data_IF_216034310805
#
_entry.id   IF_216034310805
#
_cell.length_a   1.000
_cell.length_b   1.000
_cell.length_c   1.000
_cell.angle_alpha   90.00
_cell.angle_beta   90.00
_cell.angle_gamma   90.00
#
_symmetry.space_group_name_H-M   'P 1'
#
loop_
_entity.id
_entity.type
_entity.pdbx_description
1 polymer ?
#
# COMPACT_ATOMS: atom_id res chain seq x y z
N UNK A 1 -31.89 2.12 24.65
CA UNK A 1 -30.11 1.70 24.22
C UNK A 1 -29.44 2.65 24.04
N UNK A 2 -30.30 3.45 22.50
CA UNK A 2 -28.93 4.47 21.82
C UNK A 2 -29.13 5.87 22.39
N UNK A 3 -29.84 6.05 23.51
CA UNK A 3 -30.51 7.85 24.39
C UNK A 3 -28.92 7.92 25.22
N UNK A 4 -28.28 7.20 25.61
CA UNK A 4 -27.01 7.43 26.71
C UNK A 4 -26.07 8.34 25.74
N UNK A 5 -25.95 8.03 24.56
CA UNK A 5 -24.39 8.17 23.92
C UNK A 5 -24.64 9.20 22.75
N UNK A 6 -25.95 10.00 22.90
CA UNK A 6 -26.38 11.17 21.93
C UNK A 6 -25.50 12.26 22.58
N UNK A 7 -25.17 13.28 22.32
CA UNK A 7 -24.83 14.65 23.28
C UNK A 7 -26.13 15.12 23.02
N UNK A 8 -26.64 15.82 23.84
CA UNK A 8 -28.11 16.45 24.63
C UNK A 8 -28.71 16.91 23.16
N UNK A 9 -28.01 17.77 22.14
CA UNK A 9 -29.42 18.45 21.09
C UNK A 9 -28.78 17.76 20.06
N UNK A 10 -28.55 16.17 19.82
CA UNK A 10 -28.60 15.27 19.17
C UNK A 10 -30.13 14.65 19.94
N UNK A 11 -29.99 14.56 20.96
CA UNK A 11 -31.35 13.57 21.85
C UNK A 11 -32.46 14.28 21.56
N UNK A 12 -32.36 15.83 21.45
CA UNK A 12 -33.12 16.09 21.06
C UNK A 12 -34.20 16.31 19.40
N UNK A 13 -32.77 16.35 18.35
CA UNK A 13 -33.43 15.72 17.44
C UNK A 13 -33.84 14.20 16.94
N UNK A 14 -33.26 13.08 17.87
CA UNK A 14 -33.44 12.22 17.40
C UNK A 14 -34.91 11.90 18.09
N UNK A 15 -35.42 12.61 19.33
CA UNK A 15 -36.61 12.72 19.83
C UNK A 15 -37.60 12.60 18.89
N UNK A 16 -37.33 14.18 18.21
CA UNK A 16 -38.57 15.06 17.54
C UNK A 16 -38.84 13.98 16.07
N UNK A 17 -37.29 13.58 15.53
CA UNK A 17 -37.76 12.43 14.85
C UNK A 17 -38.77 11.19 15.03
N UNK A 18 -38.66 10.47 16.04
CA UNK A 18 -38.62 9.59 16.60
C UNK A 18 -40.86 9.60 16.63
N UNK A 19 -40.64 11.27 17.32
CA UNK A 19 -42.05 11.49 17.24
C UNK A 19 -42.83 11.53 16.21
N UNK A 20 -42.29 12.01 15.36
CA UNK A 20 -43.08 11.94 13.99
C UNK A 20 -43.38 10.39 13.44
N UNK A 21 -42.64 9.24 13.64
CA UNK A 21 -42.40 7.97 13.13
C UNK A 21 -43.99 7.24 13.64
N UNK A 22 -44.05 7.79 15.21
CA UNK A 22 -45.33 7.09 15.19
C UNK A 22 -46.45 6.78 15.35
N UNK A 23 -46.89 8.02 14.67
CA UNK A 23 -48.40 8.53 14.20
C UNK A 23 -48.94 8.54 13.13
N UNK A 24 -49.44 7.20 12.87
CA UNK A 24 -50.16 6.99 11.67
C UNK A 24 -50.14 7.77 9.79
N UNK A 25 -49.51 6.57 9.34
CA UNK A 25 -50.74 6.80 7.49
C UNK A 25 -50.50 7.82 6.49
N UNK A 26 -49.58 8.78 6.13
CA UNK A 26 -49.16 9.30 4.89
C UNK A 26 -47.88 9.37 4.20
N UNK A 27 -48.22 9.18 3.07
CA UNK A 27 -46.92 9.01 2.26
C UNK A 27 -46.09 10.20 1.99
N UNK A 28 -46.95 11.62 2.43
CA UNK A 28 -45.87 12.66 2.62
C UNK A 28 -45.03 12.98 3.61
N UNK A 29 -45.23 12.43 4.95
CA UNK A 29 -44.67 12.59 5.65
C UNK A 29 -43.20 11.36 5.74
N UNK A 30 -43.61 10.21 5.02
CA UNK A 30 -42.82 9.43 4.78
C UNK A 30 -41.47 10.36 3.84
N UNK A 31 -41.79 10.71 3.10
CA UNK A 31 -40.86 11.59 1.94
C UNK A 31 -40.75 12.70 2.81
N UNK A 32 -40.82 13.52 3.81
CA UNK A 32 -40.35 14.15 4.78
C UNK A 32 -39.09 13.56 5.73
N UNK A 33 -39.71 12.83 6.15
CA UNK A 33 -38.69 12.08 7.07
C UNK A 33 -37.43 10.92 5.92
N UNK A 34 -37.73 11.05 4.81
CA UNK A 34 -36.47 10.66 4.05
C UNK A 34 -35.57 11.66 4.05
N UNK A 35 -36.60 12.57 3.52
CA UNK A 35 -35.40 14.42 3.42
C UNK A 35 -34.53 14.85 4.79
N UNK A 36 -35.17 14.47 5.71
CA UNK A 36 -34.64 14.62 7.07
C UNK A 36 -34.09 13.65 7.40
N UNK A 37 -33.87 12.46 7.23
CA UNK A 37 -33.06 10.91 7.69
C UNK A 37 -31.66 11.65 6.55
N UNK A 38 -31.75 11.88 5.16
CA UNK A 38 -30.46 11.97 4.59
C UNK A 38 -30.27 13.69 5.19
N UNK A 39 -30.49 14.65 5.16
CA UNK A 39 -30.05 15.70 5.70
C UNK A 39 -29.10 15.46 6.86
N UNK A 40 -29.82 14.67 8.04
CA UNK A 40 -28.87 14.31 9.59
C UNK A 40 -27.51 13.26 8.83
N UNK A 41 -27.66 12.56 7.89
CA UNK A 41 -26.65 11.55 7.27
C UNK A 41 -25.81 12.69 6.55
N UNK A 42 -25.86 13.68 5.75
CA UNK A 42 -25.13 14.66 5.24
C UNK A 42 -24.44 15.30 6.61
N UNK A 43 -25.28 16.13 7.48
CA UNK A 43 -24.60 16.65 8.53
C UNK A 43 -23.72 15.78 9.08
N UNK A 44 -23.69 14.59 9.65
CA UNK A 44 -23.01 13.50 9.86
C UNK A 44 -21.64 13.63 9.52
N UNK A 45 -21.86 13.58 7.77
CA UNK A 45 -20.62 13.02 7.02
C UNK A 45 -19.73 14.40 7.30
N UNK A 46 -20.36 15.60 7.14
CA UNK A 46 -19.78 16.49 7.53
C UNK A 46 -19.16 17.01 8.61
N UNK A 47 -19.84 16.44 9.88
CA UNK A 47 -19.01 16.39 11.20
C UNK A 47 -17.81 15.69 11.35
N UNK A 48 -18.15 14.46 10.46
CA UNK A 48 -16.72 13.32 10.31
C UNK A 48 -15.94 13.35 9.63
N UNK A 49 -15.73 14.31 8.27
CA UNK A 49 -14.87 14.97 7.19
C UNK A 49 -14.17 16.29 8.02
N UNK A 50 -14.84 16.94 9.02
CA UNK A 50 -14.17 18.12 9.82
C UNK A 50 -13.43 17.57 10.76
N UNK A 51 -13.35 16.23 11.67
CA UNK A 51 -12.94 15.72 12.69
C UNK A 51 -11.66 14.87 11.62
N UNK A 52 -11.56 14.55 10.44
CA UNK A 52 -10.87 13.89 9.80
C UNK A 52 -9.80 15.14 9.26
N UNK A 53 -9.91 16.31 8.57
CA UNK A 53 -9.10 17.17 8.83
C UNK A 53 -8.56 17.84 10.21
N UNK A 54 -9.23 18.06 11.17
CA UNK A 54 -8.76 18.43 12.39
C UNK A 54 -7.75 17.43 12.99
N UNK A 55 -7.66 16.10 12.76
CA UNK A 55 -6.66 15.28 13.24
C UNK A 55 -5.86 15.17 12.14
N UNK A 56 -5.78 15.16 11.15
CA UNK A 56 -5.00 15.34 9.90
C UNK A 56 -4.43 16.61 10.25
N UNK A 57 -4.55 17.77 10.81
CA UNK A 57 -3.65 19.02 10.86
C UNK A 57 -3.35 18.67 12.03
N UNK A 58 -3.70 18.77 13.10
CA UNK A 58 -3.31 18.06 14.96
C UNK A 58 -2.01 17.11 14.49
N UNK A 59 -2.00 15.89 13.53
CA UNK A 59 -0.96 14.56 13.08
C UNK A 59 -0.16 15.30 12.35
N UNK A 60 -0.10 16.57 11.60
CA UNK A 60 0.81 17.11 11.12
C UNK A 60 1.49 17.88 11.84
N UNK A 61 0.90 18.96 12.35
CA UNK A 61 1.90 19.67 13.40
C UNK A 61 2.62 19.27 14.63
N UNK A 62 1.98 17.71 14.78
CA UNK A 62 3.21 16.74 16.06
C UNK A 62 3.89 16.78 15.38
N UNK A 63 3.86 15.49 14.24
CA UNK A 63 4.82 15.23 13.22
C UNK A 63 5.78 16.47 13.62
N UNK A 64 5.57 17.78 12.61
CA UNK A 64 6.48 18.96 12.42
C UNK A 64 7.13 19.04 13.90
N UNK A 65 6.64 19.17 14.95
CA UNK A 65 6.99 19.40 16.01
C UNK A 65 8.02 18.26 16.23
N UNK A 66 7.64 17.10 16.26
CA UNK A 66 8.94 15.84 16.53
C UNK A 66 9.79 15.78 15.89
N UNK A 67 9.63 16.01 14.47
CA UNK A 67 10.70 16.29 13.42
C UNK A 67 11.74 17.21 13.78
N UNK A 68 11.00 19.12 14.12
CA UNK A 68 11.90 19.64 14.70
C UNK A 68 13.02 19.86 15.52
N UNK A 69 12.04 18.88 16.58
CA UNK A 69 12.87 18.12 17.97
C UNK A 69 13.95 17.30 17.54
N UNK A 70 13.32 16.21 16.64
CA UNK A 70 14.37 14.92 16.28
C UNK A 70 15.47 15.86 15.79
N UNK A 71 15.13 16.88 14.85
CA UNK A 71 16.49 17.58 14.16
C UNK A 71 16.80 18.31 14.57
N UNK A 72 16.71 18.90 15.69
CA UNK A 72 17.25 20.01 16.86
C UNK A 72 18.24 18.97 17.23
N UNK A 73 18.08 17.47 18.13
CA UNK A 73 18.62 16.74 18.88
C UNK A 73 19.73 16.08 18.10
N UNK A 74 19.62 15.74 16.66
CA UNK A 74 20.28 14.99 15.84
C UNK A 74 21.80 16.00 15.66
N UNK A 75 20.88 17.48 15.60
CA UNK A 75 22.18 18.41 15.31
C UNK A 75 22.89 18.68 16.75
N UNK A 76 22.23 18.43 17.71
CA UNK A 76 23.04 19.09 18.83
C UNK A 76 23.74 17.46 19.64
N UNK A 77 23.71 16.25 19.02
CA UNK A 77 24.55 15.54 19.36
C UNK A 77 25.38 14.78 18.79
N UNK A 78 25.46 15.84 17.09
CA UNK A 78 27.04 15.21 16.47
C UNK A 78 28.00 15.83 17.19
N UNK A 79 29.02 14.94 17.33
CA UNK A 79 30.28 15.78 18.08
C UNK A 79 30.82 16.83 17.07
N UNK A 80 31.69 17.82 17.78
CA UNK A 80 32.04 18.70 16.82
C UNK A 80 32.81 18.87 15.65
N UNK A 81 32.91 18.93 14.85
CA UNK A 81 34.05 18.31 13.83
C UNK A 81 35.07 19.54 14.01
N UNK A 82 36.61 19.19 13.84
CA UNK A 82 37.94 19.94 13.85
C UNK A 82 38.34 19.72 12.40
N UNK A 83 38.89 20.25 11.96
CA UNK A 83 39.84 20.03 10.87
C UNK A 83 41.11 19.20 11.44
N UNK A 84 40.97 18.99 10.29
CA UNK A 84 42.85 18.16 10.23
C UNK A 84 43.91 19.16 10.77
N UNK A 85 44.89 18.54 10.96
CA UNK A 85 46.35 19.40 11.26
C UNK A 85 46.67 20.02 10.00
N UNK A 86 46.35 19.13 8.90
CA UNK A 86 47.10 19.39 7.14
C UNK A 86 45.74 20.49 6.25
N UNK A 87 44.47 20.39 7.20
CA UNK A 87 43.51 21.69 6.47
C UNK A 87 43.59 22.51 7.18
N UNK A 88 44.27 22.45 8.74
CA UNK A 88 44.23 23.45 9.11
C UNK A 88 45.59 24.42 8.81
N UNK A 89 46.92 23.41 8.72
CA UNK A 89 47.75 24.33 7.89
C UNK A 89 47.50 24.76 7.05
N UNK A 90 46.73 24.30 5.69
CA UNK A 90 46.43 24.63 4.84
C UNK A 90 46.04 26.31 4.70
N UNK A 91 44.34 26.27 5.57
CA UNK A 91 43.56 27.35 5.73
C UNK A 91 44.63 29.05 6.29
N UNK A 92 45.74 28.50 7.60
CA UNK A 92 46.52 29.30 8.12
C UNK A 92 47.26 30.10 7.39
N UNK A 93 48.04 29.53 6.01
CA UNK A 93 49.27 29.46 4.84
C UNK A 93 48.40 30.67 3.94
N UNK A 94 47.01 30.10 3.76
CA UNK A 94 46.06 31.26 3.06
C UNK A 94 45.81 32.20 3.55
N UNK A 95 45.66 32.74 4.61
CA UNK A 95 45.41 33.51 5.57
C UNK A 95 46.24 34.90 5.58
N UNK A 96 47.62 33.72 5.73
CA UNK A 96 48.84 34.83 6.01
C UNK A 96 49.35 34.89 4.36
N UNK A 97 49.23 34.90 3.13
CA UNK A 97 49.23 35.28 1.88
C UNK A 97 48.38 34.50 1.18
N UNK A 98 47.70 35.59 1.07
CA UNK A 98 46.23 35.05 0.07
C UNK A 98 46.93 35.03 -1.52
N UNK A 99 48.08 36.17 -1.25
CA UNK A 99 48.54 36.12 -3.59
C UNK A 99 49.62 34.35 -3.76
N UNK A 100 49.39 33.53 -2.61
CA UNK A 100 50.05 31.92 -2.78
C UNK A 100 49.13 30.68 -2.90
N UNK A 101 47.93 31.27 -2.86
CA UNK A 101 46.79 30.75 -2.98
C UNK A 101 46.45 30.38 -4.75
N UNK A 102 46.72 28.75 -4.90
CA UNK A 102 46.56 28.29 -6.00
C UNK A 102 44.95 27.74 -6.56
N UNK A 103 44.84 27.29 -7.31
CA UNK A 103 43.75 26.40 -7.91
C UNK A 103 43.75 25.47 -6.87
N UNK A 104 44.51 24.75 -6.77
CA UNK A 104 45.05 23.16 -6.18
C UNK A 104 44.37 23.83 -4.56
N UNK A 105 45.01 24.54 -4.39
CA UNK A 105 44.58 25.15 -2.79
C UNK A 105 42.68 25.26 -2.56
N UNK A 106 42.12 25.75 -3.66
CA UNK A 106 41.13 25.91 -3.64
C UNK A 106 40.17 25.04 -3.50
N UNK A 107 40.77 24.20 -4.64
CA UNK A 107 40.03 22.76 -4.65
C UNK A 107 39.95 21.99 -3.77
N UNK A 108 40.91 21.97 -2.93
CA UNK A 108 41.25 20.98 -1.56
C UNK A 108 40.49 21.75 -0.36
N UNK A 109 40.18 23.16 -0.20
CA UNK A 109 39.42 24.13 0.60
C UNK A 109 37.88 23.95 0.35
N UNK A 110 37.48 23.10 -1.27
CA UNK A 110 36.66 23.13 -1.47
C UNK A 110 35.87 21.68 -1.32
N UNK A 111 36.66 20.79 -1.22
CA UNK A 111 36.40 19.50 -1.86
C UNK A 111 36.82 19.13 -2.94
N UNK A 112 37.05 20.12 -3.67
CA UNK A 112 36.72 19.68 -5.27
C UNK A 112 37.93 18.43 -5.99
N UNK A 113 37.56 18.05 -6.93
CA UNK A 113 38.42 17.53 -7.77
C UNK A 113 40.12 17.79 -8.09
N UNK A 114 41.17 17.63 -7.90
CA UNK A 114 42.58 17.95 -8.18
C UNK A 114 42.25 19.08 -10.02
N UNK A 115 42.91 20.12 -10.21
CA UNK A 115 42.62 20.84 -11.26
C UNK A 115 42.37 20.17 -12.32
N UNK A 116 43.74 19.40 -12.83
CA UNK A 116 43.77 18.41 -14.19
C UNK A 116 42.27 17.72 -13.97
N UNK A 117 41.88 16.97 -13.04
CA UNK A 117 40.91 15.75 -12.52
C UNK A 117 39.43 16.98 -13.35
N UNK A 118 39.40 17.86 -12.64
CA UNK A 118 38.11 18.90 -12.61
C UNK A 118 38.20 18.88 -13.99
N UNK A 119 38.96 19.56 -15.14
CA UNK A 119 38.87 19.97 -16.29
C UNK A 119 38.43 19.01 -17.11
N UNK A 120 39.50 17.54 -16.60
CA UNK A 120 39.21 16.44 -17.44
C UNK A 120 38.05 15.99 -17.45
N UNK A 121 37.13 15.93 -16.14
CA UNK A 121 35.66 15.56 -15.86
C UNK A 121 34.31 16.84 -16.70
N UNK A 122 34.87 17.90 -16.60
CA UNK A 122 34.35 19.44 -17.54
C UNK A 122 34.25 18.90 -19.00
N UNK A 123 35.39 18.53 -19.40
CA UNK A 123 35.95 17.85 -20.98
C UNK A 123 35.11 16.75 -21.46
N UNK A 124 34.87 15.88 -20.65
CA UNK A 124 34.50 14.55 -20.45
C UNK A 124 32.77 15.35 -20.68
N UNK A 125 32.25 15.89 -19.55
CA UNK A 125 30.77 16.17 -19.59
C UNK A 125 30.30 16.79 -20.54
N UNK A 126 30.89 18.18 -20.27
CA UNK A 126 30.53 19.24 -21.59
C UNK A 126 31.53 19.84 -22.51
N UNK A 127 32.30 19.02 -22.85
CA UNK A 127 33.28 19.24 -23.96
C UNK A 127 34.56 20.47 -23.99
N UNK A 128 34.25 21.28 -22.72
CA UNK A 128 35.24 22.23 -22.49
C UNK A 128 35.73 21.97 -21.43
N UNK A 129 37.22 22.85 -21.04
CA UNK A 129 37.65 22.85 -19.44
C UNK A 129 36.70 23.60 -18.70
N UNK A 130 37.31 24.00 -17.38
CA UNK A 130 36.82 24.62 -16.47
C UNK A 130 36.77 26.02 -16.60
N UNK A 131 37.97 26.39 -17.08
CA UNK A 131 38.11 28.02 -17.56
C UNK A 131 37.49 28.02 -18.07
N UNK A 132 37.33 27.87 -19.54
CA UNK A 132 36.46 28.34 -20.50
C UNK A 132 34.91 28.05 -20.18
N UNK A 133 34.51 27.07 -19.43
CA UNK A 133 33.47 27.25 -18.95
C UNK A 133 33.01 28.46 -18.02
N UNK A 134 33.96 28.84 -17.31
CA UNK A 134 33.45 29.94 -15.84
C UNK A 134 33.84 31.14 -16.91
N UNK A 135 34.95 31.05 -18.51
CA UNK A 135 34.80 32.64 -19.24
C UNK A 135 33.43 32.53 -20.28
N UNK A 136 33.05 31.65 -20.70
CA UNK A 136 31.22 31.04 -21.38
C UNK A 136 30.54 31.92 -20.06
N UNK A 137 30.70 31.47 -19.00
CA UNK A 137 29.38 32.05 -18.01
C UNK A 137 29.61 33.88 -18.02
N UNK A 138 30.64 34.15 -17.83
CA UNK A 138 30.87 35.81 -18.20
C UNK A 138 30.46 36.30 -19.23
N UNK A 139 30.83 35.76 -20.31
CA UNK A 139 30.83 36.29 -21.79
C UNK A 139 29.11 35.90 -21.87
N UNK A 140 28.49 35.08 -21.98
CA UNK A 140 27.66 34.59 -22.58
C UNK A 140 26.47 33.72 -21.64
N UNK A 141 25.87 34.10 -20.96
CA UNK A 141 25.17 33.66 -19.50
C UNK A 141 23.87 32.80 -20.24
N UNK A 142 23.33 33.43 -21.33
CA UNK A 142 22.31 33.08 -22.10
C UNK A 142 22.37 31.21 -22.43
N UNK A 143 23.59 30.76 -23.03
CA UNK A 143 24.19 29.73 -23.67
C UNK A 143 24.83 28.72 -22.64
N UNK A 144 24.76 29.00 -21.50
CA UNK A 144 25.13 27.91 -20.30
C UNK A 144 23.52 26.37 -20.99
N UNK A 145 23.95 25.60 -20.97
CA UNK A 145 23.37 24.44 -20.75
C UNK A 145 23.35 23.34 -19.49
N UNK A 146 22.27 23.21 -19.20
CA UNK A 146 21.25 23.00 -18.18
C UNK A 146 22.75 22.16 -16.97
N UNK A 147 23.58 20.98 -17.92
CA UNK A 147 24.88 20.30 -17.04
C UNK A 147 25.87 21.57 -16.64
N UNK A 148 26.07 22.09 -17.80
CA UNK A 148 27.02 23.36 -17.32
C UNK A 148 27.03 24.25 -16.38
N UNK A 149 25.74 24.87 -15.99
CA UNK A 149 24.56 25.34 -14.96
C UNK A 149 25.33 24.65 -13.54
N UNK A 150 24.77 23.66 -13.36
CA UNK A 150 25.14 21.98 -12.96
C UNK A 150 26.56 22.29 -11.97
N UNK A 151 27.10 22.12 -13.05
CA UNK A 151 28.52 22.04 -12.75
C UNK A 151 29.22 23.58 -12.45
N UNK A 152 28.64 24.24 -12.59
CA UNK A 152 29.44 25.70 -12.23
C UNK A 152 28.55 26.28 -10.86
N UNK A 153 27.60 26.02 -10.38
CA UNK A 153 26.65 25.75 -9.70
C UNK A 153 27.40 25.03 -7.95
N UNK A 154 27.39 23.57 -8.52
CA UNK A 154 27.59 22.25 -7.45
C UNK A 154 29.06 22.02 -7.65
N UNK A 155 29.84 21.93 -8.78
CA UNK A 155 30.37 21.23 -8.84
C UNK A 155 30.56 19.68 -9.39
N UNK A 156 31.51 18.99 -9.78
CA UNK A 156 31.32 17.82 -9.76
C UNK A 156 31.40 16.56 -9.43
N UNK A 157 31.16 17.09 -7.52
CA UNK A 157 31.44 16.22 -6.32
C UNK A 157 29.81 15.48 -6.14
N UNK A 158 28.64 15.96 -7.29
CA UNK A 158 27.44 15.74 -6.42
C UNK A 158 26.66 14.72 -7.09
N UNK A 159 26.93 13.56 -7.42
CA UNK A 159 25.86 12.81 -7.97
C UNK A 159 26.38 11.54 -7.50
N UNK A 160 27.58 11.21 -6.53
CA UNK A 160 27.73 10.10 -5.55
C UNK A 160 27.16 10.15 -4.44
N UNK A 161 25.70 10.06 -3.61
CA UNK A 161 25.19 10.51 -2.19
C UNK A 161 26.35 10.11 -1.37
N UNK A 162 26.96 9.34 -1.39
CA UNK A 162 27.87 8.81 -0.71
C UNK A 162 28.89 8.92 -0.24
N UNK A 163 30.17 10.18 -1.07
CA UNK A 163 31.29 10.46 -0.80
C UNK A 163 31.83 11.95 -0.89
N UNK A 164 31.06 12.48 -0.74
CA UNK A 164 31.11 14.05 -0.22
C UNK A 164 30.32 14.50 0.58
N UNK A 165 31.69 15.40 1.65
CA UNK A 165 31.20 16.25 2.78
C UNK A 165 29.45 16.81 3.03
N UNK A 166 28.76 16.63 3.32
CA UNK A 166 27.39 17.47 3.15
C UNK A 166 27.76 18.94 3.08
N UNK A 167 26.71 19.91 2.16
CA UNK A 167 27.08 21.18 2.06
C UNK A 167 27.21 21.99 3.12
N UNK A 168 26.76 21.57 4.10
CA UNK A 168 26.95 22.48 5.68
C UNK A 168 27.63 21.87 6.31
N UNK A 169 28.84 21.03 6.19
CA UNK A 169 30.10 20.58 6.88
C UNK A 169 30.71 21.24 7.69
N UNK A 170 30.86 22.63 7.01
CA UNK A 170 31.30 23.50 7.81
C UNK A 170 30.59 24.12 9.23
N UNK A 171 29.28 24.30 8.95
CA UNK A 171 28.41 24.64 10.02
C UNK A 171 28.53 23.63 11.50
N UNK A 172 29.22 22.52 11.01
CA UNK A 172 29.29 21.13 12.11
C UNK A 172 31.10 21.58 12.99
N UNK A 173 31.85 22.24 12.24
CA UNK A 173 33.29 22.82 12.89
C UNK A 173 33.12 23.36 14.03
N UNK A 174 33.85 22.83 14.54
CA UNK A 174 34.04 23.88 16.19
C UNK A 174 34.26 25.21 15.78
N UNK A 175 33.68 25.80 16.82
CA UNK A 175 33.92 27.81 16.52
C UNK A 175 35.76 28.33 16.07
N UNK A 176 36.26 27.85 16.65
CA UNK A 176 37.77 28.57 15.71
C UNK A 176 38.08 27.92 14.68
N UNK A 177 37.65 26.98 14.07
CA UNK A 177 37.72 26.24 12.82
C UNK A 177 36.77 26.67 11.45
N UNK A 178 35.79 27.18 12.61
CA UNK A 178 34.76 27.33 11.83
C UNK A 178 34.67 29.21 11.71
N UNK A 179 35.41 30.08 12.57
CA UNK A 179 36.41 31.61 12.27
C UNK A 179 37.25 31.40 10.46
N UNK A 180 38.20 30.49 11.14
CA UNK A 180 39.02 30.16 10.05
C UNK A 180 38.53 29.84 8.92
N UNK A 181 37.76 28.91 8.76
CA UNK A 181 36.94 28.78 7.45
C UNK A 181 36.33 30.00 6.98
N UNK A 182 35.68 30.46 7.46
CA UNK A 182 35.14 31.99 6.99
C UNK A 182 36.05 32.94 6.42
N UNK A 183 36.93 33.13 7.08
CA UNK A 183 38.29 33.61 6.91
C UNK A 183 38.81 33.54 5.19
N UNK A 184 38.99 31.78 4.89
CA UNK A 184 39.28 31.48 3.88
C UNK A 184 38.66 31.59 3.51
N UNK A 185 37.27 31.49 3.07
CA UNK A 185 36.06 31.50 2.16
C UNK A 185 35.77 33.64 1.58
N UNK A 186 36.40 34.24 2.90
CA UNK A 186 36.18 35.51 2.55
C UNK A 186 37.63 36.39 1.33
N UNK A 187 38.45 35.04 1.34
CA UNK A 187 39.93 35.48 0.35
C UNK A 187 40.12 34.75 -0.53
N UNK A 188 39.60 33.26 -0.54
CA UNK A 188 39.24 32.27 -1.82
C UNK A 188 38.24 32.32 -2.52
N UNK A 189 37.00 32.91 -1.90
CA UNK A 189 35.60 33.19 -2.95
C UNK A 189 36.04 34.90 -3.77
N UNK A 190 36.43 34.90 -4.80
CA UNK A 190 36.61 36.01 -5.70
C UNK A 190 34.98 36.66 -5.98
N UNK A 191 35.35 37.91 -6.12
CA UNK A 191 33.53 39.02 -6.94
C UNK A 191 33.43 38.32 -8.28
N UNK A 192 34.48 37.49 -9.00
CA UNK A 192 34.33 37.00 -10.16
C UNK A 192 33.58 35.49 -9.97
N UNK A 193 34.17 34.46 -9.19
CA UNK A 193 33.05 33.60 -8.47
C UNK A 193 31.59 34.15 -8.69
N UNK A 194 31.67 34.73 -7.32
CA UNK A 194 30.01 35.26 -7.14
C UNK A 194 29.31 35.66 -8.33
N UNK A 195 30.16 36.32 -8.98
CA UNK A 195 29.40 36.57 -10.52
C UNK A 195 28.62 34.98 -11.21
N UNK A 196 29.79 34.60 -11.69
CA UNK A 196 29.78 33.26 -12.34
C UNK A 196 28.63 32.73 -11.76
N UNK A 197 28.79 32.22 -10.23
CA UNK A 197 27.78 31.24 -9.81
C UNK A 197 26.06 32.14 -9.83
N UNK A 198 26.18 33.09 -9.34
CA UNK A 198 24.64 34.21 -10.10
C UNK A 198 24.57 33.92 -11.17
N UNK A 199 25.05 33.88 -11.98
CA UNK A 199 24.55 33.93 -13.68
C UNK A 199 24.39 32.07 -13.78
N UNK A 200 25.20 31.49 -13.43
CA UNK A 200 24.88 29.76 -13.86
C UNK A 200 23.23 29.45 -13.12
N UNK A 201 23.26 30.19 -11.13
CA UNK A 201 22.24 30.10 -10.91
C UNK A 201 20.87 30.58 -11.62
N UNK A 202 20.91 31.92 -11.93
CA UNK A 202 19.95 32.49 -13.16
C UNK A 202 19.28 32.01 -14.10
N UNK A 203 20.55 30.80 -14.73
CA UNK A 203 20.32 30.39 -15.39
C UNK A 203 19.50 28.64 -15.50
N UNK A 204 20.30 28.59 -14.31
CA UNK A 204 19.64 26.79 -13.77
C UNK A 204 18.23 27.55 -13.86
N UNK A 205 17.33 28.04 -12.86
CA UNK A 205 16.36 28.56 -12.92
C UNK A 205 15.21 28.37 -14.39
N UNK A 206 15.80 28.71 -15.15
CA UNK A 206 15.05 28.22 -16.45
C UNK A 206 14.84 27.27 -16.89
N UNK A 207 15.73 26.11 -16.24
CA UNK A 207 15.64 24.87 -16.28
C UNK A 207 14.40 24.13 -15.38
N UNK A 208 14.24 24.97 -13.86
CA UNK A 208 13.43 23.82 -13.28
C UNK A 208 11.96 23.23 -13.72
N UNK A 209 11.48 24.40 -14.75
CA UNK A 209 10.03 23.20 -15.13
C UNK A 209 10.58 22.13 -15.86
N UNK A 210 11.41 22.12 -16.56
CA UNK A 210 11.58 20.94 -17.06
C UNK A 210 12.16 19.61 -16.45
N UNK A 211 13.08 20.04 -14.81
CA UNK A 211 13.73 19.96 -14.28
C UNK A 211 12.24 18.94 -13.07
N UNK A 212 11.51 19.68 -13.03
CA UNK A 212 10.14 19.19 -12.07
C UNK A 212 9.34 18.39 -12.97
N UNK A 213 9.19 18.50 -14.30
CA UNK A 213 8.31 17.66 -15.41
C UNK A 213 9.20 16.27 -15.25
N UNK A 214 10.87 15.98 -15.00
CA UNK A 214 11.33 15.01 -15.50
C UNK A 214 11.07 14.03 -13.96
N UNK A 215 11.79 14.79 -13.20
CA UNK A 215 10.73 14.42 -11.83
C UNK A 215 9.98 13.66 -11.68
N UNK A 216 8.63 14.31 -12.33
CA UNK A 216 7.16 13.98 -12.37
C UNK A 216 7.14 12.46 -13.15
N UNK A 217 8.01 12.54 -14.24
CA UNK A 217 7.84 11.44 -15.22
C UNK A 217 8.48 10.29 -15.05
N UNK A 218 9.68 10.68 -13.73
CA UNK A 218 10.39 9.24 -13.36
C UNK A 218 9.58 9.11 -12.19
N UNK A 219 9.45 9.76 -11.36
CA UNK A 219 7.83 8.75 -10.18
C UNK A 219 7.36 8.59 -10.55
N UNK A 220 5.90 8.59 -12.10
CA UNK A 220 5.10 8.20 -12.20
C UNK A 220 5.73 6.63 -13.00
N UNK A 221 6.87 6.95 -13.70
CA UNK A 221 7.41 5.59 -14.16
C UNK A 221 7.54 4.73 -13.25
N UNK A 222 8.17 5.28 -11.84
CA UNK A 222 8.45 4.10 -10.80
C UNK A 222 7.59 3.68 -10.02
N UNK A 223 6.18 4.83 -9.56
CA UNK A 223 4.80 4.11 -9.26
C UNK A 223 4.43 3.40 -10.39
N UNK A 224 4.30 3.09 -11.91
CA UNK A 224 3.74 2.31 -12.63
C UNK A 224 4.72 1.03 -12.88
N UNK A 225 5.90 1.17 -12.73
CA UNK A 225 6.57 -0.28 -12.66
C UNK A 225 6.16 -0.91 -11.42
N UNK A 226 6.32 -0.20 -10.00
CA UNK A 226 5.83 -0.69 -9.01
C UNK A 226 4.67 -1.43 -9.44
N UNK A 227 3.69 -0.51 -9.87
CA UNK A 227 2.21 -1.27 -9.93
C UNK A 227 2.32 -2.98 -10.89
N UNK A 228 2.67 -2.67 -12.09
CA UNK A 228 3.11 -3.40 -12.92
C UNK A 228 4.05 -5.10 -12.11
N UNK A 229 4.76 -4.75 -11.66
CA UNK A 229 5.75 -5.98 -10.78
C UNK A 229 4.48 -6.21 -9.75
N UNK A 230 4.18 -5.21 -8.74
CA UNK A 230 2.82 -5.22 -8.05
C UNK A 230 1.60 -6.38 -8.67
N UNK A 231 1.26 -6.44 -9.83
CA UNK A 231 0.10 -6.87 -10.67
C UNK A 231 0.31 -8.49 -10.57
N UNK A 232 1.92 -8.48 -11.81
CA UNK A 232 2.45 -9.76 -11.58
C UNK A 232 2.89 -10.28 -10.99
N UNK A 233 2.95 -9.86 -9.37
CA UNK A 233 3.50 -11.02 -8.44
C UNK A 233 1.63 -11.10 -7.71
N UNK A 234 0.67 -10.73 -8.48
CA UNK A 234 -0.93 -11.04 -7.69
C UNK A 234 -1.26 -12.43 -8.27
N UNK A 235 -2.43 -13.04 -7.54
CA UNK A 235 -2.63 -14.35 -8.36
C UNK A 235 -3.30 -13.92 -9.11
N UNK A 236 -3.36 -14.87 -10.71
CA UNK A 236 -4.21 -14.12 -11.63
C UNK A 236 -5.40 -14.30 -11.41
N UNK A 237 -6.35 -15.07 -10.29
CA UNK A 237 -7.68 -15.26 -9.84
C UNK A 237 -8.27 -13.18 -9.65
N UNK A 238 -7.12 -12.68 -8.36
CA UNK A 238 -7.34 -11.68 -8.28
C UNK A 238 -7.35 -10.81 -9.31
N UNK A 239 -6.42 -10.58 -10.33
CA UNK A 239 -6.54 -9.91 -11.32
C UNK A 239 -7.60 -9.80 -12.30
N UNK A 240 -8.17 -11.34 -12.65
CA UNK A 240 -9.28 -11.41 -13.01
C UNK A 240 -10.58 -10.73 -12.38
N UNK A 241 -10.34 -10.70 -11.44
CA UNK A 241 -12.19 -10.12 -10.44
C UNK A 241 -12.41 -8.89 -10.29
N UNK A 242 -10.80 -8.09 -11.09
CA UNK A 242 -10.20 -6.81 -10.80
C UNK A 242 -11.48 -6.47 -12.33
N UNK A 243 -10.77 -7.06 -13.34
CA UNK A 243 -10.87 -7.05 -14.68
C UNK A 243 -12.61 -6.80 -15.05
N UNK A 244 -13.26 -8.22 -14.04
CA UNK A 244 -14.69 -8.26 -14.29
C UNK A 244 -15.57 -7.07 -13.46
N UNK A 245 -14.72 -6.14 -12.90
CA UNK A 245 -15.34 -5.26 -12.29
C UNK A 245 -16.85 -5.31 -11.40
N UNK A 246 -16.37 -6.78 -10.46
CA UNK A 246 -17.58 -7.77 -9.87
C UNK A 246 -18.02 -6.81 -8.78
N UNK A 247 -19.34 -6.10 -8.85
CA UNK A 247 -20.12 -5.28 -7.91
C UNK A 247 -19.99 -5.88 -6.16
N UNK A 248 -20.03 -7.03 -6.23
CA UNK A 248 -20.30 -8.23 -5.50
C UNK A 248 -19.89 -9.56 -5.49
N UNK A 249 -19.03 -9.99 -4.61
CA UNK A 249 -18.98 -11.44 -4.79
C UNK A 249 -19.14 -12.52 -3.46
N UNK A 250 -18.85 -13.87 -3.29
CA UNK A 250 -19.56 -14.34 -2.42
C UNK A 250 -19.62 -16.07 -2.98
N UNK A 251 -20.42 -17.01 -1.57
CA UNK A 251 -21.01 -17.84 -1.77
C UNK A 251 -22.55 -18.15 -1.31
N UNK A 252 -23.19 -18.51 -1.58
CA UNK A 252 -24.45 -19.40 -0.56
C UNK A 252 -23.83 -20.47 0.11
N UNK A 253 -24.23 -19.75 1.78
CA UNK A 253 -23.62 -20.58 2.76
C UNK A 253 -25.03 -21.08 3.65
N UNK A 254 -25.07 -22.50 3.27
CA UNK A 254 -26.84 -23.11 3.56
C UNK A 254 -25.99 -23.46 5.17
N UNK A 255 -26.74 -22.99 6.63
CA UNK A 255 -26.54 -23.99 8.10
C UNK A 255 -27.63 -25.19 7.65
N UNK A 256 -27.21 -25.84 8.63
CA UNK A 256 -27.69 -27.41 8.74
C UNK A 256 -28.13 -27.93 9.83
N UNK A 257 -27.30 -27.23 10.89
CA UNK A 257 -27.39 -27.73 12.26
C UNK A 257 -28.08 -26.30 12.65
N UNK A 258 -28.76 -26.88 14.28
CA UNK A 258 -29.75 -25.83 14.54
C UNK A 258 -30.45 -26.44 16.14
N UNK A 259 -29.44 -27.06 16.39
CA UNK A 259 -29.83 -27.96 17.80
C UNK A 259 -29.74 -26.72 18.86
N UNK A 260 -30.29 -27.30 20.05
CA UNK A 260 -30.25 -26.22 21.21
C UNK A 260 -28.54 -25.67 21.74
N UNK A 261 -28.66 -24.27 21.06
CA UNK A 261 -26.89 -24.16 21.55
C UNK A 261 -26.44 -23.77 20.25
N UNK A 262 -26.73 -23.71 18.87
CA UNK A 262 -26.08 -23.32 17.63
C UNK A 262 -26.12 -22.13 17.11
N UNK A 263 -27.32 -21.13 17.82
CA UNK A 263 -26.95 -20.22 17.45
C UNK A 263 -25.80 -19.22 17.62
N UNK A 264 -24.96 -19.70 18.81
CA UNK A 264 -23.98 -18.38 19.67
C UNK A 264 -22.42 -19.26 17.85
N UNK A 265 -22.66 -20.71 17.72
CA UNK A 265 -21.52 -21.13 16.72
C UNK A 265 -22.36 -20.71 15.60
N UNK A 266 -23.36 -20.56 15.08
CA UNK A 266 -23.81 -20.02 13.92
C UNK A 266 -23.04 -18.65 13.52
N UNK A 267 -23.11 -17.98 14.91
CA UNK A 267 -22.87 -16.43 14.56
C UNK A 267 -20.71 -16.10 15.07
N UNK A 268 -20.21 -17.15 15.61
CA UNK A 268 -19.01 -17.31 15.63
C UNK A 268 -18.31 -17.80 14.16
N UNK A 269 -19.27 -19.10 13.69
CA UNK A 269 -18.93 -19.44 12.35
C UNK A 269 -18.71 -18.08 11.56
N UNK A 270 -20.22 -17.22 10.90
CA UNK A 270 -19.81 -16.34 10.46
C UNK A 270 -18.55 -15.30 10.80
N UNK A 271 -18.78 -14.60 11.80
CA UNK A 271 -17.14 -14.19 12.13
C UNK A 271 -16.06 -14.49 12.11
N UNK A 272 -15.72 -16.01 12.12
CA UNK A 272 -14.39 -16.51 11.34
C UNK A 272 -14.41 -16.83 10.41
N UNK A 273 -15.46 -17.12 9.63
CA UNK A 273 -15.43 -17.07 7.88
C UNK A 273 -15.48 -15.57 7.21
N UNK A 274 -15.64 -14.08 7.91
CA UNK A 274 -15.46 -13.06 7.64
C UNK A 274 -14.41 -12.67 8.16
N UNK A 275 -13.59 -12.92 9.04
CA UNK A 275 -12.00 -12.70 9.79
C UNK A 275 -11.09 -13.37 8.47
N UNK A 276 -11.44 -14.69 8.13
CA UNK A 276 -10.36 -15.23 7.47
C UNK A 276 -10.41 -14.90 6.14
N UNK A 277 -12.06 -13.89 5.79
CA UNK A 277 -11.51 -13.43 4.62
C UNK A 277 -10.82 -12.18 5.04
N UNK A 278 -10.92 -11.23 5.51
CA UNK A 278 -10.17 -10.32 5.50
C UNK A 278 -8.55 -10.30 6.41
N UNK A 279 -8.50 -11.81 6.76
CA UNK A 279 -6.68 -11.85 7.07
C UNK A 279 -6.26 -12.59 5.91
N UNK A 280 -7.09 -13.11 4.76
CA UNK A 280 -6.32 -13.54 3.70
C UNK A 280 -6.51 -12.22 2.80
N UNK A 281 -7.36 -11.53 2.37
CA UNK A 281 -7.26 -10.29 1.34
C UNK A 281 -6.31 -9.08 1.77
N UNK A 282 -6.77 -8.64 3.43
CA UNK A 282 -5.72 -7.70 3.60
C UNK A 282 -4.39 -7.90 4.35
N UNK A 283 -4.23 -9.07 4.83
CA UNK A 283 -3.00 -9.24 5.33
C UNK A 283 -2.11 -10.05 3.88
N UNK A 284 -2.75 -10.48 3.30
CA UNK A 284 -1.91 -11.31 2.14
C UNK A 284 -2.11 -10.59 0.87
N UNK A 285 -3.00 -9.48 0.67
CA UNK A 285 -3.38 -9.28 -0.55
C UNK A 285 -3.40 -7.37 -0.50
N UNK A 286 -2.12 -6.70 0.19
CA UNK A 286 -2.84 -5.34 0.30
C UNK A 286 -3.71 -4.51 -0.43
N UNK A 287 -3.83 -4.59 -1.54
CA UNK A 287 -4.68 -3.77 -2.85
C UNK A 287 -5.57 -4.03 -2.81
N UNK A 288 -5.88 -5.42 -2.31
CA UNK A 288 -7.81 -6.47 -2.51
C UNK A 288 -8.61 -5.94 -1.54
N UNK A 289 -8.08 -4.89 -0.79
CA UNK A 289 -9.07 -4.03 0.08
C UNK A 289 -10.12 -4.05 -0.14
N UNK A 290 -10.17 -2.98 -1.64
CA UNK A 290 -11.59 -2.78 -2.52
C UNK A 290 -12.46 -4.42 -2.48
N UNK A 291 -11.41 -5.32 -2.99
CA UNK A 291 -12.83 -6.88 -2.61
C UNK A 291 -13.02 -7.01 -1.54
N UNK A 292 -12.10 -7.00 0.00
CA UNK A 292 -12.98 -7.07 1.33
C UNK A 292 -14.30 -6.84 1.19
N UNK A 293 -14.52 -5.42 1.14
CA UNK A 293 -15.95 -3.95 0.88
C UNK A 293 -16.91 -5.35 0.31
N UNK A 294 -16.53 -5.75 -0.87
CA UNK A 294 -17.03 -6.00 -2.23
C UNK A 294 -17.83 -7.63 -2.09
N UNK A 295 -17.08 -8.52 -0.43
CA UNK A 295 -17.65 -9.81 0.02
C UNK A 295 -18.60 -9.58 0.17
N UNK A 296 -19.84 -10.72 -0.08
CA UNK A 296 -21.46 -10.02 0.40
C UNK A 296 -22.07 -11.77 0.40
N UNK A 297 -21.09 -12.72 0.96
CA UNK A 297 -22.00 -14.27 1.19
C UNK A 297 -23.40 -14.08 1.36
N UNK A 298 -23.96 -14.98 0.94
CA UNK A 298 -25.70 -15.02 1.20
C UNK A 298 -25.74 -16.04 2.06
N UNK A 299 -25.96 -15.89 3.65
CA UNK A 299 -25.87 -16.98 4.28
C UNK A 299 -27.19 -17.34 4.28
N UNK A 300 -27.54 -18.21 4.29
CA UNK A 300 -28.84 -19.24 4.42
C UNK A 300 -29.18 -19.70 6.04
N UNK A 301 -30.15 -19.07 6.63
CA UNK A 301 -30.21 -20.07 7.69
C UNK A 301 -32.20 -19.68 7.82
N UNK A 302 -32.14 -21.06 7.41
CA UNK A 302 -33.61 -22.07 7.41
C UNK A 302 -33.72 -23.14 8.35
N UNK A 303 -34.46 -23.20 9.43
CA UNK A 303 -34.68 -24.15 10.51
C UNK A 303 -35.08 -25.55 9.48
N UNK A 304 -36.00 -25.46 8.36
CA UNK A 304 -36.38 -26.53 7.95
C UNK A 304 -35.22 -27.27 7.24
N UNK A 305 -33.81 -27.03 7.18
CA UNK A 305 -32.83 -27.46 6.54
C UNK A 305 -32.44 -27.85 7.59
N UNK A 306 -32.47 -28.61 8.73
CA UNK A 306 -32.23 -29.30 9.89
C UNK A 306 -31.69 -30.15 9.67
N UNK A 307 -30.42 -30.85 9.66
CA UNK A 307 -30.34 -32.58 9.51
C UNK A 307 -30.06 -32.55 7.53
N UNK A 308 -30.58 -31.71 6.63
CA UNK A 308 -30.55 -31.44 5.12
C UNK A 308 -29.90 -32.60 4.72
N UNK A 309 -30.16 -33.41 3.84
CA UNK A 309 -29.56 -33.85 3.07
C UNK A 309 -28.66 -33.13 1.94
N UNK A 310 -27.43 -33.20 1.21
CA UNK A 310 -26.86 -32.82 0.02
C UNK A 310 -27.90 -32.51 -1.46
N UNK A 311 -28.26 -33.73 -1.14
CA UNK A 311 -30.00 -33.65 -1.96
C UNK A 311 -30.61 -32.71 -2.67
N UNK A 312 -31.23 -32.43 -1.14
CA UNK A 312 -32.48 -31.48 -0.74
C UNK A 312 -31.55 -30.13 -0.96
N UNK A 313 -30.59 -29.81 -0.63
CA UNK A 313 -29.90 -28.39 -0.70
C UNK A 313 -29.12 -28.46 -1.96
N UNK A 314 -28.76 -29.15 -2.53
CA UNK A 314 -28.90 -28.97 -4.53
C UNK A 314 -29.71 -28.60 -4.76
N UNK A 315 -31.31 -29.13 -4.57
CA UNK A 315 -32.47 -28.80 -4.89
C UNK A 315 -32.61 -27.57 -4.10
N UNK A 316 -32.34 -27.01 -3.38
CA UNK A 316 -32.88 -25.98 -3.04
C UNK A 316 -31.89 -24.63 -3.45
N UNK A 317 -30.96 -24.92 -3.86
CA UNK A 317 -29.98 -23.83 -4.39
C UNK A 317 -30.05 -23.81 -6.02
N UNK A 318 -30.73 -25.04 -6.45
CA UNK A 318 -31.00 -24.90 -7.95
C UNK A 318 -32.68 -23.81 -7.77
N UNK A 319 -34.01 -23.78 -7.17
CA UNK A 319 -34.97 -23.37 -7.17
C UNK A 319 -34.57 -21.83 -6.66
N UNK A 320 -33.48 -21.31 -5.90
CA UNK A 320 -32.61 -20.25 -5.23
C UNK A 320 -32.34 -19.44 -6.38
N UNK A 321 -31.45 -20.25 -7.49
CA UNK A 321 -30.98 -19.60 -8.48
C UNK A 321 -32.08 -19.74 -10.09
N UNK A 322 -32.83 -20.16 -10.04
CA UNK A 322 -33.96 -20.23 -10.84
C UNK A 322 -34.82 -18.90 -10.51
N UNK A 323 -35.13 -18.88 -9.40
CA UNK A 323 -36.30 -17.80 -8.79
C UNK A 323 -35.31 -16.39 -8.71
N UNK A 324 -33.83 -16.39 -9.48
CA UNK A 324 -33.55 -15.24 -8.89
C UNK A 324 -32.83 -14.64 -7.80
N UNK A 325 -33.43 -15.43 -6.69
CA UNK A 325 -32.72 -15.19 -5.25
C UNK A 325 -31.35 -14.89 -4.94
N UNK A 326 -30.67 -15.87 -5.66
CA UNK A 326 -29.07 -15.57 -5.51
C UNK A 326 -28.48 -14.16 -6.37
N UNK A 327 -28.25 -12.95 -5.67
CA UNK A 327 -27.75 -11.95 -6.19
C UNK A 327 -26.62 -12.23 -7.48
N UNK A 328 -26.66 -10.95 -8.23
CA UNK A 328 -25.72 -11.28 -9.64
C UNK A 328 -24.36 -11.05 -8.61
N UNK A 329 -23.10 -11.95 -9.36
CA UNK A 329 -22.02 -11.91 -8.32
C UNK A 329 -21.62 -12.42 -7.32
N UNK A 330 -22.50 -13.40 -7.10
CA UNK A 330 -22.52 -14.92 -6.43
C UNK A 330 -22.48 -15.62 -6.74
N UNK A 331 -21.46 -16.55 -6.54
CA UNK A 331 -21.04 -17.91 -7.35
C UNK A 331 -22.46 -18.43 -7.27
N UNK A 332 -22.93 -19.08 -8.36
CA UNK A 332 -23.94 -20.05 -8.83
C UNK A 332 -23.63 -21.62 -9.33
N UNK A 333 -22.22 -21.39 -9.66
CA UNK A 333 -21.95 -23.10 -9.76
C UNK A 333 -21.74 -24.15 -8.41
N UNK A 334 -21.36 -23.29 -7.57
CA UNK A 334 -20.64 -24.10 -6.15
C UNK A 334 -21.73 -23.41 -5.00
N UNK A 335 -22.31 -24.05 -3.81
CA UNK A 335 -22.23 -23.81 -2.50
C UNK A 335 -22.01 -24.22 -1.59
N UNK A 336 -21.59 -23.55 -0.45
CA UNK A 336 -21.04 -23.85 1.10
C UNK A 336 -22.05 -25.05 2.30
N UNK A 337 -21.99 -25.60 2.86
CA UNK A 337 -22.65 -26.20 3.57
C UNK A 337 -22.00 -25.95 5.14
N UNK A 338 -22.55 -25.26 5.87
CA UNK A 338 -22.13 -25.15 7.74
C UNK A 338 -23.07 -26.35 8.53
N UNK A 339 -22.68 -27.50 8.65
CA UNK A 339 -22.81 -28.33 9.27
C UNK A 339 -22.56 -28.34 10.71
N UNK A 340 -22.85 -29.74 11.63
CA UNK A 340 -22.71 -29.19 12.99
C UNK A 340 -21.27 -29.40 12.83
N UNK A 341 -20.42 -30.16 12.29
CA UNK A 341 -18.85 -30.61 12.88
C UNK A 341 -17.89 -29.37 11.79
N UNK A 342 -18.47 -28.16 10.96
CA UNK A 342 -18.09 -26.82 11.06
C UNK A 342 -17.93 -25.89 12.04
N UNK A 343 -19.70 -25.40 12.92
CA UNK A 343 -20.01 -25.30 13.82
C UNK A 343 -19.03 -25.40 15.36
N UNK A 344 -18.86 -26.53 15.44
CA UNK A 344 -18.40 -27.26 16.83
C UNK A 344 -17.05 -26.95 16.54
N UNK A 345 -16.11 -26.46 15.98
CA UNK A 345 -14.72 -25.90 15.16
C UNK A 345 -14.60 -24.82 15.39
N UNK A 346 -15.84 -23.71 14.90
CA UNK A 346 -15.84 -22.60 15.18
C UNK A 346 -14.84 -21.96 15.71
N UNK A 347 -14.39 -22.21 16.98
CA UNK A 347 -13.75 -21.68 18.44
C UNK A 347 -12.19 -21.67 17.77
N UNK A 348 -11.89 -22.34 17.14
CA UNK A 348 -10.09 -22.67 17.18
C UNK A 348 -9.30 -21.75 15.66
N UNK A 349 -10.22 -21.19 15.12
CA UNK A 349 -9.62 -20.12 13.68
C UNK A 349 -8.89 -18.72 14.01
N UNK A 350 -8.97 -17.83 14.59
CA UNK A 350 -8.77 -16.61 15.06
C UNK A 350 -7.41 -16.12 14.83
N UNK A 351 -6.55 -17.41 14.91
CA UNK A 351 -4.95 -17.05 15.02
C UNK A 351 -4.72 -17.65 13.83
N UNK A 352 -5.51 -18.29 12.66
CA UNK A 352 -4.74 -18.91 11.40
C UNK A 352 -4.39 -18.18 10.43
N UNK A 353 -3.20 -17.30 10.93
CA UNK A 353 -2.63 -16.35 9.49
C UNK A 353 -2.40 -17.61 8.52
N UNK A 354 -3.31 -17.15 7.34
CA UNK A 354 -2.96 -17.73 5.39
C UNK A 354 -1.37 -17.84 5.49
N UNK A 355 -0.94 -19.08 5.64
CA UNK A 355 0.70 -18.99 5.25
C UNK A 355 0.73 -20.19 3.75
N UNK A 356 0.94 -19.56 2.34
CA UNK A 356 1.55 -20.38 1.52
C UNK A 356 2.39 -21.76 1.61
N UNK A 357 1.68 -22.61 1.25
CA UNK A 357 2.25 -24.15 1.29
C UNK A 357 3.61 -23.80 0.82
N UNK A 358 4.67 -24.20 1.49
CA UNK A 358 6.10 -24.63 0.58
C UNK A 358 6.02 -25.93 0.05
N UNK A 359 6.99 -25.88 -0.69
CA UNK A 359 7.26 -27.20 -1.65
C UNK A 359 7.59 -28.11 -0.77
N UNK A 360 6.72 -29.40 -0.94
CA UNK A 360 7.76 -30.57 -0.06
C UNK A 360 6.97 -30.21 1.63
N UNK A 361 6.00 -28.95 2.24
CA UNK A 361 5.66 -29.39 3.51
C UNK A 361 4.49 -29.66 3.56
N UNK A 362 4.24 -30.24 5.11
CA UNK A 362 2.63 -30.45 5.19
C UNK A 362 2.12 -29.52 4.97
N UNK A 363 0.69 -29.77 4.84
CA UNK A 363 -0.62 -28.49 4.22
C UNK A 363 -0.66 -27.75 5.92
N UNK A 364 -0.38 -26.82 5.79
CA UNK A 364 -0.59 -25.97 7.44
C UNK A 364 -1.67 -25.71 7.81
N UNK A 365 -2.60 -26.34 6.53
CA UNK A 365 -4.44 -25.99 7.51
C UNK A 365 -4.93 -27.31 8.00
N UNK A 366 -3.77 -28.23 7.98
CA UNK A 366 -4.57 -29.27 8.50
C UNK A 366 -5.12 -29.31 9.77
N UNK A 367 -4.89 -28.29 10.57
CA UNK A 367 -5.23 -28.23 11.66
C UNK A 367 -6.85 -26.71 11.81
N UNK A 368 -6.90 -26.65 10.48
CA UNK A 368 -8.23 -25.43 10.45
C UNK A 368 -9.18 -26.35 10.04
N UNK A 369 -10.07 -25.89 10.44
CA UNK A 369 -11.77 -26.36 10.45
C UNK A 369 -11.83 -26.47 8.70
N UNK A 370 -12.59 -27.50 8.49
CA UNK A 370 -12.92 -27.39 6.87
C UNK A 370 -14.74 -27.09 7.16
N UNK A 371 -15.05 -26.91 5.55
CA UNK A 371 -16.42 -26.40 5.15
C UNK A 371 -16.65 -27.47 3.96
N UNK A 372 -17.67 -27.75 3.99
CA UNK A 372 -17.90 -28.38 2.30
C UNK A 372 -18.53 -27.81 1.45
N UNK A 373 -18.27 -28.07 0.00
CA UNK A 373 -18.56 -27.27 -0.99
C UNK A 373 -19.02 -28.32 -1.82
N UNK A 374 -20.26 -28.04 -2.57
CA UNK A 374 -21.40 -28.64 -3.33
C UNK A 374 -21.58 -28.24 -4.41
N UNK A 375 -21.18 -29.31 -5.14
CA UNK A 375 -21.57 -29.30 -6.73
C UNK A 375 -23.22 -28.94 -6.71
N UNK A 376 -23.71 -28.18 -7.50
CA UNK A 376 -25.68 -28.28 -7.62
C UNK A 376 -25.27 -28.80 -8.74
N UNK A 377 -25.14 -29.33 -9.84
CA UNK A 377 -25.20 -29.60 -10.79
C UNK A 377 -24.83 -31.34 -10.84
N UNK A 378 -24.14 -31.83 -9.80
CA UNK A 378 -23.75 -33.04 -9.91
C UNK A 378 -24.65 -34.35 -10.33
N UNK A 379 -24.77 -34.85 -10.95
CA UNK A 379 -25.41 -36.23 -11.65
C UNK A 379 -24.92 -37.33 -11.06
N UNK A 380 -25.36 -38.75 -9.94
CA UNK A 380 -24.88 -39.45 -9.75
C UNK A 380 -24.90 -40.25 -11.37
N UNK A 381 -25.73 -40.49 -11.77
CA UNK A 381 -26.09 -41.00 -13.18
C UNK A 381 -25.07 -41.10 -14.04
N UNK A 382 -24.47 -40.14 -14.29
CA UNK A 382 -22.97 -40.10 -15.18
C UNK A 382 -22.41 -40.60 -14.80
N UNK A 383 -21.91 -41.78 -15.32
CA UNK A 383 -20.17 -42.05 -14.91
C UNK A 383 -19.29 -41.42 -15.37
N UNK A 384 -18.47 -41.41 -14.36
CA UNK A 384 -17.35 -41.04 -13.83
C UNK A 384 -16.43 -42.03 -14.22
N UNK A 385 -15.24 -41.41 -15.04
CA UNK A 385 -14.43 -41.86 -15.97
C UNK A 385 -13.65 -42.80 -15.24
N UNK A 386 -13.71 -44.45 -14.59
CA UNK A 386 -13.22 -44.88 -13.40
C UNK A 386 -11.91 -45.20 -13.61
N UNK A 387 -10.98 -44.07 -14.28
CA UNK A 387 -9.22 -43.98 -14.03
C UNK A 387 -9.01 -42.63 -13.62
N UNK A 388 -8.99 -42.80 -11.78
CA UNK A 388 -7.95 -41.43 -11.21
C UNK A 388 -8.91 -41.57 -9.68
N UNK A 389 -8.20 -40.72 -8.73
CA UNK A 389 -8.65 -40.14 -7.67
C UNK A 389 -9.59 -39.80 -7.21
N UNK A 390 -10.93 -39.51 -8.68
CA UNK A 390 -12.45 -39.15 -8.38
C UNK A 390 -12.89 -40.67 -7.87
N UNK A 391 -12.69 -42.03 -8.29
CA UNK A 391 -13.65 -43.18 -7.92
C UNK A 391 -14.91 -42.88 -6.94
N UNK A 392 -14.56 -41.86 -5.97
CA UNK A 392 -15.58 -41.49 -4.69
C UNK A 392 -15.88 -40.19 -4.79
N UNK A 393 -16.30 -39.33 -5.77
CA UNK A 393 -16.23 -38.11 -5.78
C UNK A 393 -17.98 -38.16 -6.02
N UNK A 394 -18.36 -37.81 -5.04
CA UNK A 394 -19.97 -37.52 -4.47
C UNK A 394 -20.86 -36.31 -4.44
N UNK A 395 -20.27 -35.24 -5.75
CA UNK A 395 -20.08 -33.83 -5.68
C UNK A 395 -19.92 -32.99 -5.14
N UNK A 396 -19.20 -33.40 -3.89
CA UNK A 396 -18.71 -32.53 -2.87
C UNK A 396 -17.56 -32.88 -2.36
N UNK A 397 -16.77 -31.81 -1.58
CA UNK A 397 -15.47 -31.56 -1.40
C UNK A 397 -15.23 -30.93 0.01
N UNK A 398 -14.26 -31.48 0.74
CA UNK A 398 -13.86 -30.47 1.99
C UNK A 398 -12.99 -29.39 1.61
N UNK A 399 -13.19 -28.49 2.05
CA UNK A 399 -12.28 -27.44 1.82
C UNK A 399 -11.46 -26.64 3.07
N UNK A 400 -10.78 -27.22 4.11
CA UNK A 400 -9.95 -25.72 4.52
C UNK A 400 -10.76 -24.29 4.77
N UNK A 401 -11.08 -23.99 5.77
CA UNK A 401 -11.62 -22.14 5.28
C UNK A 401 -10.26 -21.64 4.82
N UNK A 402 -9.33 -21.24 4.85
CA UNK A 402 -8.52 -20.70 4.70
C UNK A 402 -8.29 -20.59 2.96
N UNK A 403 -8.94 -21.79 2.67
CA UNK A 403 -8.39 -21.73 1.05
C UNK A 403 -10.17 -22.07 0.14
N UNK A 404 -11.17 -21.18 0.65
CA UNK A 404 -12.78 -20.68 0.54
C UNK A 404 -12.62 -19.99 -0.54
N UNK A 405 -11.40 -18.89 -0.05
CA UNK A 405 -11.35 -17.92 -0.83
C UNK A 405 -10.46 -18.44 -2.26
N UNK A 406 -9.82 -19.71 -2.49
CA UNK A 406 -9.00 -19.90 -3.58
C UNK A 406 -10.24 -20.66 -4.63
N UNK A 407 -11.01 -21.19 -3.66
CA UNK A 407 -11.91 -22.39 -4.18
C UNK A 407 -12.74 -21.31 -4.72
N UNK A 408 -13.06 -20.18 -4.29
CA UNK A 408 -13.87 -19.16 -5.21
C UNK A 408 -13.75 -18.45 -6.40
N UNK A 409 -12.21 -18.39 -6.63
CA UNK A 409 -11.68 -18.33 -8.01
C UNK A 409 -12.17 -19.41 -8.98
N UNK A 410 -12.10 -20.73 -8.72
CA UNK A 410 -12.21 -21.48 -9.88
C UNK A 410 -13.25 -21.64 -9.93
N UNK A 411 -14.65 -21.19 -9.19
CA UNK A 411 -16.26 -21.25 -9.25
C UNK A 411 -16.54 -20.05 -10.51
N UNK A 412 -15.88 -18.48 -10.08
CA UNK A 412 -15.83 -17.54 -11.32
C UNK A 412 -15.08 -17.77 -12.70
N UNK A 413 -14.30 -18.01 -12.61
CA UNK A 413 -12.92 -17.76 -13.46
C UNK A 413 -13.33 -19.11 -14.47
N UNK A 414 -12.65 -20.14 -13.80
CA UNK A 414 -12.53 -21.37 -14.55
C UNK A 414 -13.45 -21.80 -15.44
N UNK A 415 -14.56 -21.47 -15.58
CA UNK A 415 -15.76 -21.74 -16.46
C UNK A 415 -15.44 -22.90 -16.98
N UNK A 416 -13.77 -23.36 -17.60
CA UNK A 416 -13.15 -24.05 -19.09
C UNK A 416 -12.85 -25.79 -17.93
N UNK A 417 -12.85 -25.41 -16.80
CA UNK A 417 -11.72 -26.73 -15.86
C UNK A 417 -13.51 -27.13 -14.78
N UNK A 418 -13.30 -29.17 -15.21
CA UNK A 418 -14.24 -29.70 -14.30
C UNK A 418 -13.83 -29.69 -12.97
N UNK A 419 -14.91 -30.06 -12.25
CA UNK A 419 -14.64 -29.63 -10.54
C UNK A 419 -13.78 -30.52 -10.33
N UNK A 420 -12.67 -31.55 -10.52
CA UNK A 420 -11.87 -32.53 -10.46
C UNK A 420 -10.69 -31.64 -10.46
N UNK A 421 -10.67 -30.73 -11.75
CA UNK A 421 -9.16 -30.22 -11.88
C UNK A 421 -9.17 -28.87 -10.87
N UNK A 422 -10.03 -28.10 -10.31
CA UNK A 422 -9.98 -27.22 -9.16
C UNK A 422 -10.32 -27.90 -8.25
N UNK A 423 -10.63 -29.03 -7.65
CA UNK A 423 -10.28 -30.02 -6.55
C UNK A 423 -8.80 -30.59 -6.14
N UNK A 424 -8.29 -30.78 -7.14
CA UNK A 424 -6.60 -31.18 -7.47
C UNK A 424 -6.17 -29.94 -7.25
N UNK A 425 -6.54 -28.38 -7.76
CA UNK A 425 -5.39 -27.78 -7.34
C UNK A 425 -5.75 -27.13 -6.33
N UNK A 426 -6.90 -27.33 -5.58
CA UNK A 426 -7.39 -26.58 -4.26
C UNK A 426 -6.69 -27.30 -3.19
N UNK A 427 -6.51 -28.47 -3.64
CA UNK A 427 -6.10 -29.69 -2.23
C UNK A 427 -4.83 -30.41 -2.37
N UNK A 428 -4.41 -30.41 -3.54
CA UNK A 428 -2.85 -31.04 -3.55
C UNK A 428 -2.27 -30.08 -4.44
N UNK A 429 -2.59 -29.02 -5.18
CA UNK A 429 -2.07 -27.80 -5.64
C UNK A 429 -1.11 -27.11 -4.34
N UNK A 430 0.10 -26.36 -4.99
CA UNK A 430 0.72 -24.94 -4.20
C UNK A 430 -0.37 -24.47 -4.50
N UNK A 431 -0.63 -24.08 -3.46
CA UNK A 431 -1.30 -22.48 -2.94
C UNK A 431 -0.50 -21.81 -4.26
N UNK A 432 -1.36 -21.10 -5.10
CA UNK A 432 -0.58 -20.10 -5.84
C UNK A 432 0.67 -19.53 -5.27
N UNK A 433 1.82 -19.54 -5.41
CA UNK A 433 3.05 -19.33 -4.76
C UNK A 433 2.72 -17.63 -4.45
N UNK A 434 2.23 -16.63 -3.18
CA UNK A 434 2.75 -15.25 -2.96
C UNK A 434 4.21 -15.23 -3.00
N UNK A 435 4.48 -14.45 -3.67
CA UNK A 435 5.90 -14.32 -4.23
C UNK A 435 5.74 -13.12 -3.06
N UNK A 436 6.07 -13.72 -1.62
CA UNK A 436 6.37 -13.02 -0.56
C UNK A 436 7.22 -11.60 -0.68
N UNK A 437 7.12 -10.79 -1.69
CA UNK A 437 7.50 -9.56 -1.96
C UNK A 437 7.88 -8.61 -0.31
N UNK A 438 8.13 -9.10 0.11
CA UNK A 438 8.95 -8.47 1.04
C UNK A 438 9.88 -8.04 0.33
N UNK A 439 9.63 -6.66 0.02
CA UNK A 439 10.10 -5.33 -0.64
C UNK A 439 11.08 -4.96 0.86
N UNK A 440 12.57 -5.07 0.95
CA UNK A 440 12.81 -4.36 1.49
C UNK A 440 12.37 -2.63 1.51
N UNK A 441 11.12 -2.70 3.06
CA UNK A 441 11.28 -0.98 3.00
C UNK A 441 12.56 -0.55 2.97
N UNK A 442 13.55 -0.22 2.31
CA UNK A 442 14.75 0.53 2.36
C UNK A 442 14.24 1.79 3.29
N UNK A 443 14.97 2.12 4.57
CA UNK A 443 14.91 2.78 5.07
C UNK A 443 15.64 3.89 4.00
N UNK A 444 15.58 5.02 3.51
CA UNK A 444 16.62 6.00 2.86
C UNK A 444 16.01 7.09 3.55
#
# INVERSE_FOLDING_TARGET
>A
MWKEYLPDDEHRLASQVFALLTNDHDDEISRRADVRAKAFEDVKRERYLKLVEEREAESTAKWEQEFSKAIKTSIANRPPTRLSPEEKALYLRIIADPSSATRADKNQVYEKPPPDEEDRLCKDKVGITMEELRHKALSNPDTLTEDECDILAYGFTKRDESSGKPSFWKSDLVEDDMELSRQVDEILYTQEDIEIQRRAQHRHHDFDDVIEERRKRKRQQQIDERAAKMRAAQPRWLNHMSDAKLSRWGFVVFRTAYSEGTEHEWEEFQWAYLCNKDAQLYKGWRRASNFCSLHQPLLVSDSSLEGAGVHVLRQRFKAMREQSEIPAGIATDCFLIADQAALDKALLSSEVEYQPKAQGEPDPWQSTFSIRAVNPDYDASIPIPSEGDLASYEGEITIPLPKVFDWLYYCFLAKSEDWETRYKLVKGGPAEMMVSTILPLFVS
#
